data_IF_468256557703
#
_entry.id   IF_468256557703
#
_cell.length_a   1.000
_cell.length_b   1.000
_cell.length_c   1.000
_cell.angle_alpha   90.00
_cell.angle_beta   90.00
_cell.angle_gamma   90.00
#
_symmetry.space_group_name_H-M   'P 1'
#
loop_
_entity.id
_entity.type
_entity.pdbx_description
1 polymer ?
#
# COMPACT_ATOMS: atom_id res chain seq x y z
N UNK A 1 17.37 21.63 13.90
CA UNK A 1 17.87 20.11 13.36
C UNK A 1 19.64 19.93 14.17
N UNK A 2 19.28 19.00 14.69
CA UNK A 2 20.31 18.49 15.22
C UNK A 2 20.32 16.82 15.01
N UNK A 3 22.30 17.11 15.00
CA UNK A 3 22.66 15.77 15.24
C UNK A 3 22.58 14.87 16.43
N UNK A 4 22.02 13.87 16.63
CA UNK A 4 22.10 13.57 17.72
C UNK A 4 23.36 12.97 18.51
N UNK A 5 23.33 13.77 19.54
CA UNK A 5 24.91 13.24 19.93
C UNK A 5 25.76 12.55 20.55
N UNK A 6 24.78 11.40 20.49
CA UNK A 6 25.51 9.75 21.27
C UNK A 6 25.12 9.21 19.75
N UNK A 7 24.52 9.28 18.67
CA UNK A 7 24.48 8.18 17.73
C UNK A 7 25.09 8.82 16.62
N UNK A 8 25.79 10.28 16.30
CA UNK A 8 26.17 11.05 15.11
C UNK A 8 25.17 11.29 13.66
N UNK A 9 23.72 10.33 14.26
CA UNK A 9 22.68 10.34 12.90
C UNK A 9 21.67 11.55 13.18
N UNK A 10 21.43 12.04 11.50
CA UNK A 10 20.40 13.04 12.01
C UNK A 10 18.84 12.60 12.65
N UNK A 11 18.48 13.35 13.18
CA UNK A 11 17.15 13.21 14.02
C UNK A 11 15.93 12.96 13.05
N UNK A 12 15.61 11.90 13.07
CA UNK A 12 14.23 11.57 12.48
C UNK A 12 13.17 12.75 12.34
N UNK A 13 12.75 12.47 11.69
CA UNK A 13 11.39 13.54 11.26
C UNK A 13 10.37 13.90 12.48
N UNK A 14 10.14 12.36 13.05
CA UNK A 14 8.88 12.75 14.25
C UNK A 14 9.61 12.53 15.56
N UNK A 15 10.83 12.81 15.55
CA UNK A 15 11.55 13.84 17.07
C UNK A 15 11.47 15.35 16.75
N UNK A 16 12.12 15.83 15.18
CA UNK A 16 12.44 17.11 15.19
C UNK A 16 10.94 18.40 15.20
N UNK A 17 10.31 17.19 14.61
CA UNK A 17 8.85 18.48 13.86
C UNK A 17 8.51 19.00 15.28
N UNK A 18 7.77 18.61 16.59
CA UNK A 18 7.66 18.80 17.39
C UNK A 18 8.09 20.17 18.02
N UNK A 19 9.42 20.23 18.20
CA UNK A 19 10.49 21.49 18.38
C UNK A 19 10.82 22.34 17.17
N UNK A 20 10.56 21.81 15.93
CA UNK A 20 10.41 23.20 15.02
C UNK A 20 8.87 23.27 14.73
N UNK A 21 7.70 22.86 15.28
CA UNK A 21 6.58 23.51 15.61
C UNK A 21 6.45 24.15 17.01
N UNK A 22 7.18 24.14 18.33
CA UNK A 22 7.22 25.07 19.35
C UNK A 22 8.35 26.34 18.82
N UNK A 23 9.42 26.22 17.77
CA UNK A 23 10.08 27.26 17.16
C UNK A 23 8.81 28.14 16.23
N UNK A 24 8.21 27.25 15.69
CA UNK A 24 7.19 28.34 15.06
C UNK A 24 6.36 29.06 15.98
N UNK A 25 6.13 28.50 16.76
CA UNK A 25 5.22 28.92 17.88
C UNK A 25 5.69 30.17 18.64
N UNK A 26 6.69 30.17 19.05
CA UNK A 26 7.72 31.41 19.84
C UNK A 26 7.80 32.43 18.78
N UNK A 27 8.58 31.76 17.73
CA UNK A 27 8.31 32.58 16.77
C UNK A 27 7.29 34.06 16.18
N UNK A 28 6.06 33.45 16.29
CA UNK A 28 5.25 33.80 16.12
C UNK A 28 4.57 35.04 17.17
N UNK A 29 4.39 34.56 18.29
CA UNK A 29 4.70 35.24 19.69
C UNK A 29 5.02 36.70 19.38
N UNK A 30 6.88 36.17 19.49
CA UNK A 30 7.51 37.50 19.29
C UNK A 30 7.75 38.34 18.17
N UNK A 31 6.84 37.40 17.03
CA UNK A 31 6.26 38.70 16.22
C UNK A 31 5.24 39.50 16.17
N UNK A 32 4.45 38.76 16.80
CA UNK A 32 2.92 39.26 17.52
C UNK A 32 3.33 40.76 18.19
N UNK A 33 3.85 40.27 19.25
CA UNK A 33 4.64 41.27 20.47
C UNK A 33 5.50 42.83 19.32
N UNK A 34 6.68 42.30 18.86
CA UNK A 34 7.18 43.04 17.54
C UNK A 34 6.11 43.96 16.76
N UNK A 35 5.01 43.22 16.51
CA UNK A 35 3.81 44.04 15.44
C UNK A 35 3.39 44.77 16.16
N UNK A 36 2.67 45.05 17.26
CA UNK A 36 1.55 45.60 18.04
C UNK A 36 1.65 44.86 19.40
N UNK A 37 3.05 46.08 19.89
CA UNK A 37 3.52 45.84 21.80
C UNK A 37 2.14 46.13 22.80
N UNK A 38 1.99 45.18 23.57
CA UNK A 38 0.60 45.50 23.97
C UNK A 38 1.09 46.52 25.48
N UNK A 39 2.37 46.74 25.87
CA UNK A 39 2.67 47.82 26.32
C UNK A 39 4.49 48.55 25.81
N UNK A 40 4.22 50.03 26.41
CA UNK A 40 5.80 50.40 25.58
C UNK A 40 7.14 50.09 25.81
N UNK A 41 7.92 49.73 25.35
CA UNK A 41 9.33 49.87 25.88
C UNK A 41 10.20 50.74 25.84
N UNK A 42 9.84 51.52 27.35
CA UNK A 42 10.86 52.31 27.57
C UNK A 42 12.32 52.12 27.92
N UNK A 43 12.48 51.30 28.10
CA UNK A 43 13.99 50.53 28.68
C UNK A 43 15.12 50.30 27.22
N UNK A 44 13.97 50.15 26.24
CA UNK A 44 15.26 50.00 25.17
C UNK A 44 15.41 51.26 24.84
N UNK A 45 17.16 50.87 23.83
CA UNK A 45 17.53 52.15 23.33
C UNK A 45 16.99 53.66 22.31
N UNK A 46 16.23 52.31 21.27
CA UNK A 46 14.43 52.64 20.73
C UNK A 46 13.61 52.51 21.38
N UNK A 47 13.35 53.59 22.18
CA UNK A 47 11.78 53.18 22.72
C UNK A 47 10.84 52.55 21.82
N UNK A 48 10.06 51.90 21.89
CA UNK A 48 9.25 50.66 21.33
C UNK A 48 7.50 51.51 21.50
N UNK A 49 6.76 52.06 20.92
CA UNK A 49 5.29 52.41 21.54
C UNK A 49 4.64 51.65 21.60
N UNK A 50 3.53 52.06 22.43
CA UNK A 50 3.00 50.85 22.21
C UNK A 50 1.94 50.64 21.17
N UNK A 51 0.73 49.79 20.79
CA UNK A 51 -0.26 49.24 19.55
C UNK A 51 -1.41 50.42 19.64
N UNK A 52 -1.56 51.11 20.25
CA UNK A 52 -2.19 52.64 20.38
C UNK A 52 -1.94 53.55 19.44
N UNK A 53 -0.21 53.86 19.34
CA UNK A 53 0.24 54.60 18.68
C UNK A 53 -0.25 54.20 17.05
N UNK A 54 0.08 53.00 16.55
CA UNK A 54 -0.31 52.78 14.98
C UNK A 54 -1.59 52.95 14.74
N UNK A 55 -1.49 53.84 13.46
CA UNK A 55 -3.36 54.19 13.05
C UNK A 55 -3.83 53.01 12.68
N UNK A 56 -2.89 52.30 11.88
CA UNK A 56 -3.52 50.87 11.29
C UNK A 56 -3.08 49.40 11.93
N UNK A 57 -3.47 48.91 13.09
CA UNK A 57 -2.72 48.29 13.44
C UNK A 57 -2.62 46.50 12.35
N UNK A 58 -3.58 46.64 11.44
CA UNK A 58 -3.87 45.24 11.04
C UNK A 58 -2.43 45.27 9.51
N UNK A 59 -2.50 46.70 8.68
CA UNK A 59 -1.80 46.98 8.05
C UNK A 59 -0.25 47.08 8.58
N UNK A 60 -0.07 47.01 9.51
CA UNK A 60 1.21 47.20 10.29
C UNK A 60 1.54 45.36 10.49
N UNK A 61 0.52 44.99 11.11
CA UNK A 61 0.51 43.48 11.38
C UNK A 61 0.91 42.34 10.02
N UNK A 62 0.25 43.22 8.88
CA UNK A 62 0.25 42.47 7.68
C UNK A 62 1.82 42.91 6.77
N UNK A 63 2.40 43.67 6.89
CA UNK A 63 3.84 44.08 6.83
C UNK A 63 4.53 43.25 7.43
N UNK A 64 5.06 43.11 8.30
CA UNK A 64 5.69 42.32 9.23
C UNK A 64 5.52 40.65 9.06
N UNK A 65 4.31 40.33 8.70
CA UNK A 65 3.82 39.35 8.54
C UNK A 65 4.29 38.61 7.18
N UNK A 66 3.95 39.80 6.00
CA UNK A 66 4.68 39.00 4.43
C UNK A 66 6.33 39.56 4.64
N UNK A 67 6.84 40.30 5.59
CA UNK A 67 8.54 40.03 5.87
C UNK A 67 9.35 39.18 6.19
N UNK A 68 8.36 38.51 7.48
CA UNK A 68 9.29 37.08 8.60
C UNK A 68 8.21 35.94 8.38
N UNK A 69 6.97 35.98 8.12
CA UNK A 69 6.25 34.89 8.81
C UNK A 69 5.58 34.48 7.46
N UNK A 70 5.75 34.43 6.26
CA UNK A 70 5.22 34.24 5.30
C UNK A 70 6.41 33.16 4.65
N UNK A 71 5.83 32.04 4.35
CA UNK A 71 6.66 30.71 3.62
C UNK A 71 7.28 31.34 2.34
N UNK A 72 8.45 30.90 2.67
CA UNK A 72 9.38 31.27 0.70
C UNK A 72 10.00 33.01 1.06
N UNK A 73 10.04 33.71 2.32
CA UNK A 73 10.86 34.79 2.93
C UNK A 73 12.09 34.52 3.02
N UNK A 74 12.98 35.69 2.92
CA UNK A 74 14.51 34.72 3.31
C UNK A 74 14.51 35.73 5.53
N UNK A 75 13.92 35.06 5.74
CA UNK A 75 14.06 35.04 7.40
C UNK A 75 14.05 33.67 8.13
N UNK A 76 14.74 33.72 8.98
CA UNK A 76 14.83 32.70 9.49
C UNK A 76 13.89 31.71 9.87
N UNK A 77 12.58 32.57 10.76
CA UNK A 77 11.42 31.76 10.81
C UNK A 77 10.88 31.55 9.41
N UNK A 78 10.99 32.05 8.51
CA UNK A 78 10.57 31.29 6.81
C UNK A 78 11.02 30.09 6.63
N UNK A 79 12.70 29.55 6.72
CA UNK A 79 13.29 28.75 6.67
C UNK A 79 12.70 27.54 7.91
N UNK A 80 12.74 27.82 9.48
CA UNK A 80 11.92 26.98 9.86
C UNK A 80 10.34 26.26 9.50
N UNK A 81 9.66 27.45 9.17
CA UNK A 81 8.49 26.84 8.48
C UNK A 81 8.37 25.75 7.10
N UNK A 82 9.40 26.32 6.52
CA UNK A 82 9.80 25.57 5.00
C UNK A 82 10.36 23.67 5.98
N UNK A 83 11.18 23.90 6.92
CA UNK A 83 11.61 22.62 7.05
C UNK A 83 10.70 22.18 8.19
N UNK A 84 9.81 22.73 8.83
CA UNK A 84 8.48 21.79 9.21
C UNK A 84 7.61 20.95 8.46
N UNK A 85 7.68 22.16 7.13
CA UNK A 85 6.81 21.03 6.03
C UNK A 85 7.40 20.39 5.97
N UNK A 86 8.50 20.29 5.21
CA UNK A 86 9.15 18.83 4.75
C UNK A 86 8.95 17.74 5.78
N UNK A 87 9.21 18.29 7.13
CA UNK A 87 9.22 17.17 8.01
C UNK A 87 7.98 16.67 8.31
N UNK A 88 6.92 17.35 8.13
CA UNK A 88 5.55 17.04 7.86
C UNK A 88 5.25 16.07 6.66
N UNK A 89 5.62 16.32 5.51
CA UNK A 89 5.59 15.02 4.34
C UNK A 89 6.52 14.11 4.90
N UNK A 90 7.52 14.03 5.51
CA UNK A 90 8.45 12.35 5.91
C UNK A 90 7.70 11.81 6.74
N UNK A 91 7.32 12.58 7.78
CA UNK A 91 6.14 11.84 8.49
C UNK A 91 4.96 11.53 8.01
N UNK A 92 4.62 11.96 7.50
CA UNK A 92 3.33 11.52 6.22
C UNK A 92 3.35 10.49 5.66
N UNK A 93 4.68 10.02 4.97
CA UNK A 93 5.05 9.16 4.00
C UNK A 93 5.68 7.64 5.14
N UNK A 94 6.22 7.96 6.04
CA UNK A 94 6.72 6.82 6.83
C UNK A 94 5.78 6.39 7.44
N UNK A 95 4.41 7.37 8.17
CA UNK A 95 3.85 6.82 9.00
C UNK A 95 3.35 7.02 10.54
N UNK A 96 2.76 6.55 11.04
CA UNK A 96 3.13 6.14 12.72
C UNK A 96 4.14 5.43 12.69
N UNK A 97 5.47 5.94 13.10
CA UNK A 97 6.28 4.68 13.47
C UNK A 97 5.80 3.23 14.43
N UNK A 98 5.84 2.04 14.17
CA UNK A 98 4.91 1.30 14.87
C UNK A 98 6.33 1.07 15.88
N UNK A 99 5.35 0.77 17.48
CA UNK A 99 6.35 0.65 18.56
C UNK A 99 6.88 -0.73 18.01
N UNK A 100 7.25 -1.17 17.02
CA UNK A 100 8.23 -2.73 16.70
C UNK A 100 9.89 -3.01 17.30
N UNK A 101 9.65 -3.85 18.49
CA UNK A 101 10.65 -3.97 19.15
C UNK A 101 11.06 -5.53 18.64
N UNK A 102 12.16 -5.54 18.04
CA UNK A 102 12.99 -7.10 17.74
C UNK A 102 13.06 -7.65 19.10
N UNK A 103 12.65 -9.00 18.94
CA UNK A 103 13.27 -10.03 20.12
C UNK A 103 14.70 -10.30 19.94
N UNK A 104 15.92 -10.59 21.03
CA UNK A 104 17.18 -10.40 20.89
C UNK A 104 17.39 -11.81 19.75
N UNK A 105 16.38 -12.41 19.50
CA UNK A 105 16.73 -13.84 19.03
C UNK A 105 16.98 -13.71 17.67
N UNK A 106 16.02 -12.34 17.30
CA UNK A 106 15.45 -12.03 15.86
C UNK A 106 14.62 -12.66 15.09
N UNK A 107 13.93 -13.53 15.70
CA UNK A 107 12.93 -14.53 15.05
C UNK A 107 11.56 -14.23 15.31
N UNK A 108 11.36 -13.39 16.62
CA UNK A 108 9.51 -12.65 16.61
C UNK A 108 10.00 -11.12 16.81
N UNK A 109 8.84 -10.48 16.85
CA UNK A 109 9.00 -8.82 17.06
C UNK A 109 7.81 -8.79 17.48
N UNK A 110 7.68 -7.82 18.42
CA UNK A 110 6.54 -7.13 18.96
C UNK A 110 5.92 -5.97 18.48
N UNK A 111 4.72 -6.12 18.06
CA UNK A 111 4.14 -4.63 17.72
C UNK A 111 3.51 -4.31 19.03
N UNK A 112 3.48 -2.72 19.21
CA UNK A 112 2.35 -1.62 20.47
C UNK A 112 2.37 -2.54 21.49
N UNK A 113 1.30 -3.16 21.50
CA UNK A 113 0.79 -3.69 22.74
C UNK A 113 0.84 -5.25 23.04
N UNK A 114 2.33 -5.35 22.98
CA UNK A 114 2.48 -6.67 23.10
C UNK A 114 2.30 -7.96 22.19
N UNK A 115 1.65 -7.70 21.26
CA UNK A 115 1.43 -8.51 20.29
C UNK A 115 2.91 -9.42 19.45
N UNK A 116 2.92 -10.26 20.28
CA UNK A 116 4.39 -11.01 19.99
C UNK A 116 3.78 -11.79 18.30
N UNK A 117 5.13 -11.56 17.34
CA UNK A 117 4.51 -11.92 15.84
C UNK A 117 5.88 -12.92 15.81
N UNK A 118 5.89 -14.22 15.77
CA UNK A 118 6.61 -14.71 15.01
C UNK A 118 7.01 -15.09 13.80
N UNK A 119 8.21 -14.87 13.19
CA UNK A 119 8.49 -15.37 11.50
C UNK A 119 8.06 -17.00 11.36
N UNK A 120 7.92 -17.75 12.37
CA UNK A 120 7.60 -18.95 12.03
C UNK A 120 6.26 -19.04 11.49
N UNK A 121 5.25 -17.96 12.25
CA UNK A 121 3.67 -18.04 12.02
C UNK A 121 4.04 -17.37 10.43
N UNK A 122 4.63 -16.47 10.10
CA UNK A 122 4.58 -15.63 8.55
C UNK A 122 4.83 -16.97 7.94
N UNK A 123 6.16 -17.83 8.20
CA UNK A 123 5.93 -18.82 7.14
C UNK A 123 5.25 -19.93 7.07
N UNK A 124 4.78 -20.41 7.94
CA UNK A 124 3.74 -21.44 8.35
C UNK A 124 1.86 -20.50 7.31
N UNK A 125 1.66 -19.22 7.32
CA UNK A 125 1.14 -18.54 6.27
C UNK A 125 1.04 -18.97 5.30
N UNK A 126 2.03 -18.60 4.44
CA UNK A 126 2.10 -18.66 3.62
C UNK A 126 2.20 -20.11 2.78
N UNK A 127 2.81 -21.44 3.57
CA UNK A 127 2.62 -22.71 3.22
C UNK A 127 1.78 -22.98 3.21
N UNK A 128 0.64 -22.46 4.27
CA UNK A 128 -0.86 -23.39 4.16
C UNK A 128 -1.39 -22.37 2.76
N UNK A 129 -1.54 -21.15 2.43
CA UNK A 129 -1.69 -20.48 1.47
C UNK A 129 -1.46 -21.39 0.27
N UNK A 130 0.06 -21.59 0.04
CA UNK A 130 0.30 -22.61 -1.27
C UNK A 130 -0.38 -23.55 -1.31
N UNK A 131 -0.77 -24.89 0.22
CA UNK A 131 -1.22 -25.51 0.22
C UNK A 131 -2.23 -25.70 -0.42
N UNK A 132 -3.27 -24.65 0.45
CA UNK A 132 -4.43 -24.71 0.18
C UNK A 132 -4.99 -24.21 -1.88
N UNK A 133 -3.95 -23.51 -2.18
CA UNK A 133 -3.78 -23.36 -3.65
C UNK A 133 -3.93 -24.90 -4.34
N UNK A 134 -2.57 -25.25 -3.83
CA UNK A 134 -2.47 -26.49 -4.43
C UNK A 134 -3.01 -27.85 -4.33
N UNK A 135 -4.59 -27.93 -3.46
CA UNK A 135 -5.19 -28.72 -3.01
C UNK A 135 -6.86 -27.94 -3.66
N UNK A 136 -7.10 -27.15 -4.07
CA UNK A 136 -7.90 -26.01 -5.00
C UNK A 136 -7.60 -26.68 -6.56
N UNK A 137 -6.42 -26.73 -6.88
CA UNK A 137 -6.09 -26.94 -8.43
C UNK A 137 -6.29 -28.03 -8.64
N UNK A 138 -6.04 -28.86 -7.95
CA UNK A 138 -5.90 -30.71 -7.79
C UNK A 138 -7.06 -31.08 -8.09
N UNK A 139 -8.31 -29.76 -6.86
CA UNK A 139 -9.84 -30.52 -6.98
C UNK A 139 -10.31 -30.26 -8.37
N UNK A 140 -9.68 -28.88 -9.30
CA UNK A 140 -10.19 -28.44 -10.11
C UNK A 140 -9.73 -29.28 -10.96
N UNK A 141 -8.55 -29.51 -11.36
CA UNK A 141 -8.26 -30.68 -12.28
C UNK A 141 -8.32 -32.34 -11.86
N UNK A 142 -10.04 -32.12 -11.52
CA UNK A 142 -10.09 -33.93 -10.81
C UNK A 142 -8.80 -34.94 -10.90
N UNK A 143 -7.78 -34.31 -10.00
CA UNK A 143 -6.61 -34.68 -9.63
C UNK A 143 -5.69 -35.61 -10.77
N UNK A 144 -6.21 -34.62 -12.06
CA UNK A 144 -5.48 -35.14 -13.27
C UNK A 144 -3.89 -34.05 -13.08
N UNK A 145 -3.11 -34.96 -13.19
CA UNK A 145 -1.38 -34.21 -13.20
C UNK A 145 -1.05 -34.75 -14.60
N UNK A 146 -0.90 -33.50 -15.66
CA UNK A 146 -0.04 -34.26 -16.63
C UNK A 146 1.48 -33.71 -16.61
N UNK A 147 2.30 -34.60 -17.08
CA UNK A 147 3.80 -34.59 -16.77
C UNK A 147 4.14 -33.55 -17.88
N UNK A 148 3.87 -32.09 -17.38
CA UNK A 148 4.47 -31.01 -18.41
C UNK A 148 5.30 -30.10 -17.37
N UNK A 149 6.41 -30.02 -18.18
CA UNK A 149 7.33 -28.93 -17.41
C UNK A 149 6.92 -27.51 -17.68
N UNK A 150 6.42 -26.83 -16.72
CA UNK A 150 5.76 -25.49 -16.50
C UNK A 150 6.72 -24.18 -16.66
N UNK A 151 8.49 -24.98 -16.57
CA UNK A 151 9.14 -23.62 -16.72
C UNK A 151 9.63 -23.83 -18.28
N UNK A 152 9.41 -24.25 -19.52
CA UNK A 152 9.06 -24.59 -21.02
C UNK A 152 8.56 -23.90 -21.27
N UNK A 153 6.95 -24.01 -20.91
CA UNK A 153 6.03 -22.94 -21.53
C UNK A 153 6.34 -21.81 -21.76
N UNK A 154 6.14 -21.45 -23.14
CA UNK A 154 6.00 -19.82 -23.62
C UNK A 154 5.00 -19.70 -23.52
N UNK A 155 4.57 -18.34 -22.88
CA UNK A 155 3.51 -17.17 -23.33
C UNK A 155 3.49 -16.43 -24.00
N UNK A 156 2.79 -15.57 -24.68
CA UNK A 156 2.80 -14.19 -25.88
C UNK A 156 1.93 -13.39 -25.02
N UNK A 157 2.55 -12.61 -23.94
CA UNK A 157 1.51 -11.70 -23.39
C UNK A 157 1.13 -10.78 -24.27
N UNK A 158 1.62 -10.68 -25.44
CA UNK A 158 1.53 -9.10 -26.77
C UNK A 158 0.62 -9.17 -27.43
N UNK A 159 0.52 -10.71 -27.78
CA UNK A 159 -0.65 -11.38 -28.77
C UNK A 159 -2.10 -10.74 -28.12
N UNK A 160 -2.75 -9.95 -28.93
CA UNK A 160 -3.93 -9.33 -28.78
C UNK A 160 -5.10 -9.75 -29.70
N UNK A 161 -4.97 -11.27 -30.19
CA UNK A 161 -5.68 -11.69 -31.26
C UNK A 161 -6.46 -12.38 -30.64
N UNK A 162 -8.13 -11.94 -30.66
CA UNK A 162 -8.97 -13.00 -30.36
C UNK A 162 -9.21 -13.84 -30.78
N UNK A 163 -9.41 -14.85 -29.08
CA UNK A 163 -8.88 -16.41 -29.51
C UNK A 163 -8.28 -17.20 -29.35
N UNK A 164 -6.76 -16.17 -29.06
CA UNK A 164 -5.49 -16.90 -28.87
C UNK A 164 -4.95 -17.40 -28.04
N UNK A 165 -4.58 -18.76 -27.59
CA UNK A 165 -4.17 -19.28 -26.03
C UNK A 165 -2.81 -19.78 -26.47
N UNK A 166 -2.33 -19.29 -25.57
CA UNK A 166 -0.51 -20.36 -25.46
C UNK A 166 -0.85 -22.07 -25.51
N UNK A 167 -2.11 -22.44 -25.01
CA UNK A 167 -1.89 -23.90 -25.81
C UNK A 167 -2.01 -24.53 -26.87
N UNK A 168 -2.53 -23.10 -28.04
CA UNK A 168 -2.22 -23.23 -29.58
C UNK A 168 -1.05 -23.47 -30.08
N UNK A 169 -0.01 -22.45 -29.13
CA UNK A 169 1.53 -22.33 -29.75
C UNK A 169 2.33 -24.04 -29.56
N UNK A 170 2.47 -24.23 -31.22
CA UNK A 170 3.19 -25.51 -31.17
C UNK A 170 4.37 -26.08 -30.26
N UNK A 171 5.06 -24.98 -30.24
CA UNK A 171 6.32 -25.18 -28.91
C UNK A 171 5.54 -25.68 -28.10
N UNK A 172 4.80 -25.31 -27.27
CA UNK A 172 4.27 -25.81 -25.64
C UNK A 172 3.84 -27.23 -26.13
N UNK A 173 3.72 -27.68 -26.85
CA UNK A 173 3.01 -29.72 -27.45
C UNK A 173 1.79 -29.92 -26.09
N UNK A 174 0.89 -28.71 -25.89
CA UNK A 174 -0.12 -28.59 -25.16
C UNK A 174 -1.58 -28.92 -25.42
N UNK A 175 -1.86 -28.96 -26.92
CA UNK A 175 -3.17 -29.06 -28.29
C UNK A 175 -3.83 -30.25 -27.45
N UNK A 176 -3.17 -31.55 -27.57
CA UNK A 176 -3.98 -32.98 -27.17
C UNK A 176 -3.87 -32.94 -25.66
N UNK A 177 -3.69 -32.01 -24.82
CA UNK A 177 -3.45 -32.64 -23.22
C UNK A 177 -5.15 -31.73 -22.94
N UNK A 178 -5.63 -30.87 -23.87
CA UNK A 178 -7.30 -30.49 -23.54
C UNK A 178 -8.14 -31.21 -23.52
N UNK A 179 -8.07 -32.04 -25.08
CA UNK A 179 -8.81 -33.03 -25.33
C UNK A 179 -9.01 -34.32 -24.56
N UNK A 180 -7.98 -34.32 -23.63
CA UNK A 180 -8.06 -35.59 -22.13
C UNK A 180 -8.39 -35.26 -21.20
N UNK A 181 -8.24 -33.98 -20.82
CA UNK A 181 -8.63 -33.22 -19.79
C UNK A 181 -10.27 -33.25 -19.74
N UNK A 182 -11.13 -33.28 -20.98
CA UNK A 182 -12.17 -33.13 -21.49
C UNK A 182 -12.96 -33.95 -21.56
N UNK A 183 -12.00 -35.30 -22.25
CA UNK A 183 -12.50 -36.72 -21.76
C UNK A 183 -12.66 -37.09 -20.37
N UNK A 184 -11.35 -37.02 -19.51
CA UNK A 184 -11.85 -37.15 -18.08
C UNK A 184 -12.80 -36.49 -17.49
N UNK A 185 -13.07 -35.14 -17.71
CA UNK A 185 -14.38 -34.18 -17.08
C UNK A 185 -15.77 -35.29 -17.21
N UNK A 186 -15.61 -35.38 -18.93
CA UNK A 186 -16.95 -36.43 -19.50
C UNK A 186 -16.93 -37.55 -18.28
N UNK A 187 -16.44 -38.08 -18.15
CA UNK A 187 -16.31 -39.69 -16.96
C UNK A 187 -16.56 -39.16 -15.83
N UNK A 188 -16.24 -38.37 -15.37
CA UNK A 188 -15.82 -37.61 -13.67
C UNK A 188 -17.32 -37.16 -12.67
N UNK A 189 -16.92 -36.89 -11.89
CA UNK A 189 -17.78 -36.22 -11.31
C UNK A 189 -16.80 -35.29 -10.12
N UNK A 190 -17.71 -33.79 -9.75
CA UNK A 190 -17.02 -32.80 -8.83
C UNK A 190 -18.17 -32.86 -7.65
N UNK A 191 -17.63 -32.93 -6.54
CA UNK A 191 -18.31 -33.01 -5.25
C UNK A 191 -19.71 -33.91 -5.34
N UNK A 192 -19.14 -35.17 -5.73
CA UNK A 192 -20.29 -35.86 -6.35
C UNK A 192 -21.83 -35.78 -7.23
N UNK A 193 -21.11 -34.14 -8.15
CA UNK A 193 -22.04 -34.29 -9.12
C UNK A 193 -21.38 -34.49 -10.91
N UNK A 194 -22.20 -35.19 -11.66
CA UNK A 194 -21.53 -35.55 -12.91
C UNK A 194 -21.38 -34.35 -13.55
N UNK A 195 -20.21 -34.07 -14.21
CA UNK A 195 -20.26 -33.12 -15.83
C UNK A 195 -21.35 -33.28 -16.57
N UNK A 196 -21.72 -34.97 -16.96
CA UNK A 196 -22.15 -35.35 -18.34
C UNK A 196 -23.22 -35.98 -18.04
N UNK A 197 -24.29 -36.19 -18.78
CA UNK A 197 -24.99 -37.16 -18.56
C UNK A 197 -25.76 -37.85 -19.83
N UNK A 198 -25.84 -38.81 -20.16
CA UNK A 198 -26.89 -39.28 -21.18
C UNK A 198 -26.51 -38.41 -22.67
N UNK A 199 -25.03 -38.46 -22.51
CA UNK A 199 -24.97 -37.55 -24.03
C UNK A 199 -24.43 -36.23 -24.29
N UNK A 200 -25.23 -35.40 -22.91
CA UNK A 200 -24.98 -33.93 -22.38
C UNK A 200 -24.61 -33.59 -21.43
N UNK A 201 -23.60 -32.05 -21.74
CA UNK A 201 -22.96 -31.74 -20.88
C UNK A 201 -24.29 -31.19 -19.68
N UNK A 202 -24.10 -31.32 -18.18
CA UNK A 202 -25.31 -30.91 -17.57
C UNK A 202 -24.46 -29.30 -16.81
N UNK A 203 -25.76 -28.70 -16.98
CA UNK A 203 -25.18 -27.00 -16.48
C UNK A 203 -25.00 -27.13 -15.06
N UNK A 204 -25.67 -28.11 -13.74
CA UNK A 204 -25.52 -27.74 -12.69
C UNK A 204 -23.96 -28.39 -12.14
N UNK A 205 -22.97 -29.30 -12.79
CA UNK A 205 -21.78 -29.01 -12.28
C UNK A 205 -20.79 -28.01 -12.64
N UNK A 206 -21.14 -26.73 -13.39
CA UNK A 206 -20.54 -26.18 -13.57
C UNK A 206 -21.03 -24.79 -13.29
N UNK A 207 -21.64 -24.67 -12.40
CA UNK A 207 -22.37 -23.51 -11.81
C UNK A 207 -22.04 -23.87 -9.96
N UNK A 208 -20.70 -23.13 -9.74
CA UNK A 208 -20.33 -22.50 -8.38
C UNK A 208 -21.76 -22.10 -7.40
N UNK A 209 -21.84 -22.39 -5.97
CA UNK A 209 -22.66 -21.61 -5.29
C UNK A 209 -22.56 -20.21 -4.84
N UNK A 210 -23.20 -19.59 -4.60
CA UNK A 210 -22.91 -18.37 -4.43
C UNK A 210 -22.43 -17.78 -3.37
N UNK A 211 -22.51 -18.62 -2.20
CA UNK A 211 -22.16 -18.68 -0.69
C UNK A 211 -20.84 -18.27 -0.37
N UNK A 212 -20.02 -19.29 -1.33
CA UNK A 212 -18.12 -19.80 -1.12
C UNK A 212 -17.49 -18.23 -1.34
N UNK A 213 -17.39 -17.53 -0.35
CA UNK A 213 -17.12 -16.09 -0.69
C UNK A 213 -16.02 -16.04 -1.04
N UNK A 214 -15.11 -16.71 -1.49
CA UNK A 214 -13.27 -16.57 -1.62
C UNK A 214 -12.88 -16.25 -3.04
N UNK A 215 -13.86 -16.77 -4.07
CA UNK A 215 -13.05 -16.64 -5.52
C UNK A 215 -13.96 -16.13 -6.56
N UNK A 216 -13.89 -14.61 -6.07
CA UNK A 216 -15.21 -13.96 -7.45
C UNK A 216 -14.84 -14.31 -8.55
N UNK A 217 -13.66 -14.09 -8.76
CA UNK A 217 -13.28 -13.11 -9.99
C UNK A 217 -12.14 -14.14 -11.30
N UNK A 218 -11.76 -15.93 -10.99
CA UNK A 218 -10.98 -16.17 -12.04
C UNK A 218 -11.64 -17.32 -12.87
N UNK A 219 -13.02 -18.24 -12.47
CA UNK A 219 -13.44 -18.96 -13.45
C UNK A 219 -14.23 -17.84 -14.58
N UNK A 220 -14.45 -16.75 -14.69
CA UNK A 220 -15.02 -16.38 -15.57
C UNK A 220 -14.20 -16.06 -16.92
N UNK A 221 -13.17 -15.83 -16.56
CA UNK A 221 -12.58 -16.07 -18.02
C UNK A 221 -12.16 -17.27 -18.53
N UNK A 222 -12.39 -18.56 -18.13
CA UNK A 222 -12.30 -19.99 -18.37
C UNK A 222 -13.30 -20.15 -18.95
N UNK A 223 -14.84 -19.48 -18.22
CA UNK A 223 -16.14 -19.94 -18.87
C UNK A 223 -16.29 -19.25 -20.47
N UNK A 224 -15.37 -18.16 -20.38
CA UNK A 224 -15.62 -17.73 -21.67
C UNK A 224 -14.66 -17.83 -22.86
N UNK A 225 -13.59 -19.20 -22.73
CA UNK A 225 -12.75 -20.05 -23.67
C UNK A 225 -14.02 -21.07 -24.17
N UNK A 226 -15.05 -21.58 -23.01
CA UNK A 226 -15.60 -23.00 -23.07
C UNK A 226 -16.63 -22.24 -24.01
N UNK A 227 -17.46 -21.55 -24.29
CA UNK A 227 -18.11 -20.94 -24.97
C UNK A 227 -18.39 -20.43 -26.20
N UNK A 228 -17.23 -19.75 -26.52
CA UNK A 228 -16.68 -19.43 -27.75
C UNK A 228 -16.76 -20.08 -29.37
N UNK A 229 -16.18 -21.74 -28.70
CA UNK A 229 -16.34 -22.21 -29.58
C UNK A 229 -17.65 -23.27 -30.41
N UNK A 230 -19.26 -22.93 -30.04
CA UNK A 230 -19.94 -23.16 -30.51
C UNK A 230 -20.75 -22.04 -30.78
N UNK A 231 -20.44 -20.82 -32.13
CA UNK A 231 -21.12 -19.66 -32.39
C UNK A 231 -20.17 -19.72 -33.92
N UNK A 232 -20.43 -20.82 -34.43
CA UNK A 232 -20.59 -21.18 -36.32
C UNK A 232 -21.35 -22.51 -36.47
#
# INVERSE_FOLDING_TARGET
MGINPSSLIYRPAHDYTPGLAALVWVGRLMFLEYSLPLHPYSTLECAWPDRSFYSCQVERLQTIRKKYLVRGCYSVLSEIIELKAVAKSIVKQEGIPANLSWATDGRSFTIGNNKEIKLTDFSTMHHNAISKVQDMVREMTLDWRPAVDLSVIQDDWTCRKPGWSFLEKPENELSGLFKTMTRLAWSSSFRSELFAKAGHWLPAGLFWNPSDNELRWRLKRSHMLLLRVRGT
#
